data_IF_530208490281
#
_entry.id   IF_530208490281
#
_cell.length_a   1.000
_cell.length_b   1.000
_cell.length_c   1.000
_cell.angle_alpha   90.00
_cell.angle_beta   90.00
_cell.angle_gamma   90.00
#
_symmetry.space_group_name_H-M   'P 1'
#
loop_
_entity.id
_entity.type
_entity.pdbx_description
1 polymer ?
#
# COMPACT_ATOMS: atom_id res chain seq x y z
N UNK A 1 -7.91 -14.56 -20.02
CA UNK A 1 -8.58 -13.07 -19.29
C UNK A 1 -7.96 -11.85 -18.90
N UNK A 2 -8.10 -11.20 -19.01
CA UNK A 2 -7.19 -9.95 -18.67
C UNK A 2 -7.91 -9.47 -17.90
N UNK A 3 -6.91 -8.51 -16.70
CA UNK A 3 -7.18 -7.62 -15.75
C UNK A 3 -6.48 -6.75 -16.26
N UNK A 4 -7.25 -4.75 -16.57
CA UNK A 4 -6.55 -3.89 -16.65
C UNK A 4 -7.03 -3.23 -15.63
N UNK A 5 -5.72 -1.97 -15.22
CA UNK A 5 -5.82 -0.80 -14.30
C UNK A 5 -4.39 -0.05 -14.54
N UNK A 6 -5.04 1.44 -13.49
CA UNK A 6 -4.08 2.09 -13.31
C UNK A 6 -2.45 1.99 -12.34
N UNK A 7 -1.62 2.52 -12.91
CA UNK A 7 -0.35 2.33 -11.66
C UNK A 7 -0.66 3.15 -10.58
N UNK A 8 -0.05 3.36 -9.65
CA UNK A 8 -0.19 4.10 -7.88
C UNK A 8 1.37 3.56 -7.77
N UNK A 9 1.37 5.36 -8.20
CA UNK A 9 2.72 5.58 -7.89
C UNK A 9 2.48 6.71 -5.77
N UNK A 10 3.22 6.04 -4.53
CA UNK A 10 3.05 6.60 -4.01
C UNK A 10 4.01 8.15 -3.73
N UNK A 11 3.59 9.09 -3.73
CA UNK A 11 4.15 10.57 -3.35
C UNK A 11 4.58 10.78 -1.85
N UNK A 12 5.86 11.10 -1.80
CA UNK A 12 6.78 11.19 -0.53
C UNK A 12 6.02 12.50 0.08
N UNK A 13 4.51 12.22 1.13
CA UNK A 13 4.47 13.47 2.09
C UNK A 13 5.32 14.68 2.47
N UNK A 14 5.32 15.50 1.51
CA UNK A 14 6.43 16.51 2.13
C UNK A 14 6.26 17.83 2.75
N UNK A 15 4.79 16.84 3.53
CA UNK A 15 4.54 18.05 4.58
C UNK A 15 5.23 17.49 6.27
N UNK A 16 5.24 15.81 6.03
CA UNK A 16 5.90 15.90 7.17
C UNK A 16 7.21 16.03 7.77
N UNK A 17 7.84 16.78 6.69
CA UNK A 17 9.31 17.32 6.67
C UNK A 17 8.97 18.69 7.74
N UNK A 18 7.71 19.37 7.73
CA UNK A 18 7.74 20.14 8.73
C UNK A 18 7.54 20.03 10.10
N UNK A 19 7.19 18.68 10.58
CA UNK A 19 7.27 18.45 11.95
C UNK A 19 8.88 17.30 12.46
N UNK A 20 9.58 17.13 11.07
CA UNK A 20 10.88 16.76 11.69
C UNK A 20 11.57 18.00 11.48
N UNK A 21 11.66 18.97 11.09
CA UNK A 21 11.97 20.35 10.90
C UNK A 21 11.63 21.04 12.42
N UNK A 22 10.63 20.89 12.87
CA UNK A 22 10.45 21.01 14.42
C UNK A 22 11.17 20.79 15.54
N UNK A 23 11.22 19.41 15.14
CA UNK A 23 11.72 18.00 16.23
C UNK A 23 13.59 18.41 16.19
N UNK A 24 14.03 18.89 14.68
CA UNK A 24 15.28 19.41 14.71
C UNK A 24 15.70 20.39 15.64
N UNK A 25 14.80 21.61 15.49
CA UNK A 25 14.74 22.99 16.10
C UNK A 25 15.00 22.56 17.67
N UNK A 26 13.98 21.75 18.08
CA UNK A 26 13.37 21.14 19.61
C UNK A 26 14.87 20.43 19.94
N UNK A 27 15.66 19.66 19.46
CA UNK A 27 16.72 19.20 19.50
C UNK A 27 17.98 19.92 19.89
N UNK A 28 18.04 20.42 18.63
CA UNK A 28 19.23 21.66 18.65
C UNK A 28 19.17 22.58 19.49
N UNK A 29 17.96 23.04 20.58
CA UNK A 29 17.92 24.00 21.07
C UNK A 29 19.08 23.61 22.46
N UNK A 30 19.22 22.18 22.81
CA UNK A 30 20.00 21.74 23.98
C UNK A 30 20.85 22.20 23.69
N UNK A 31 21.59 22.08 22.44
CA UNK A 31 23.08 22.71 22.53
C UNK A 31 23.55 24.05 23.03
N UNK A 32 22.55 24.92 23.35
CA UNK A 32 22.46 26.45 23.42
C UNK A 32 23.20 26.26 25.01
N UNK A 33 23.07 25.27 25.74
CA UNK A 33 23.58 24.78 26.93
C UNK A 33 24.96 25.29 26.92
N UNK A 34 25.86 25.01 26.00
CA UNK A 34 27.06 25.18 26.04
C UNK A 34 27.44 26.44 25.52
N UNK A 35 26.79 27.29 25.16
CA UNK A 35 27.06 28.56 24.71
C UNK A 35 26.52 29.59 26.13
N UNK A 36 27.70 30.35 26.41
CA UNK A 36 27.97 31.41 27.39
C UNK A 36 26.89 32.19 27.44
N UNK A 37 25.72 32.51 28.39
CA UNK A 37 25.15 33.40 27.83
C UNK A 37 23.77 33.06 27.37
N UNK A 38 23.62 31.71 26.87
CA UNK A 38 22.15 31.66 25.96
C UNK A 38 21.26 30.71 26.81
N UNK A 39 21.41 30.24 28.14
CA UNK A 39 20.48 29.26 29.01
C UNK A 39 18.79 30.25 28.99
N UNK A 40 19.02 31.41 29.09
CA UNK A 40 17.49 31.96 29.16
C UNK A 40 16.62 32.06 28.02
N UNK A 41 17.51 31.37 26.66
CA UNK A 41 16.45 31.49 25.75
C UNK A 41 16.32 30.32 24.80
N UNK A 42 16.81 29.31 25.85
CA UNK A 42 16.67 27.52 25.66
C UNK A 42 15.19 27.17 25.85
N UNK A 43 14.73 27.35 26.57
CA UNK A 43 13.22 27.58 26.77
C UNK A 43 12.12 27.68 25.80
N UNK A 44 12.89 28.94 24.89
CA UNK A 44 11.80 29.27 23.66
C UNK A 44 11.80 28.75 22.93
N UNK A 45 13.58 28.56 22.73
CA UNK A 45 13.86 28.04 21.20
C UNK A 45 13.36 26.48 21.01
N UNK A 46 13.35 25.61 22.39
CA UNK A 46 12.70 24.30 22.76
C UNK A 46 11.30 24.35 22.25
N UNK A 47 10.20 25.32 23.13
CA UNK A 47 8.79 25.69 22.92
C UNK A 47 8.58 25.62 21.70
N UNK A 48 9.24 26.61 20.84
CA UNK A 48 9.11 27.34 19.25
C UNK A 48 8.97 25.78 18.43
N UNK A 49 10.22 24.72 18.98
CA UNK A 49 10.14 23.88 18.27
C UNK A 49 9.17 22.97 18.47
N UNK A 50 8.91 22.60 19.63
CA UNK A 50 7.83 21.72 20.13
C UNK A 50 6.42 22.31 19.60
N UNK A 51 6.32 23.49 19.40
CA UNK A 51 5.13 24.11 18.58
C UNK A 51 4.92 23.88 17.08
N UNK A 52 6.33 24.03 16.26
CA UNK A 52 6.22 23.64 14.77
C UNK A 52 6.02 21.49 14.64
N UNK A 53 6.45 21.21 16.02
CA UNK A 53 6.12 19.79 15.70
C UNK A 53 4.80 19.83 15.60
N UNK A 54 3.97 19.76 16.93
CA UNK A 54 2.24 20.23 17.23
C UNK A 54 1.57 20.69 15.41
N UNK A 55 1.73 21.65 15.47
CA UNK A 55 1.72 22.01 14.19
C UNK A 55 1.85 21.09 12.70
N UNK A 56 3.13 21.17 12.35
CA UNK A 56 3.35 19.73 11.64
C UNK A 56 2.45 18.29 11.77
N UNK A 57 2.40 18.07 12.67
CA UNK A 57 1.45 16.98 13.24
C UNK A 57 0.04 16.93 12.45
N UNK A 58 -0.55 18.26 12.98
CA UNK A 58 -1.78 18.52 12.55
C UNK A 58 -2.07 18.68 10.90
N UNK A 59 -0.86 19.59 10.35
CA UNK A 59 -0.63 19.38 8.82
C UNK A 59 -0.82 18.14 8.10
N UNK A 60 0.22 17.39 9.13
CA UNK A 60 0.36 15.75 8.59
C UNK A 60 -0.77 14.78 8.75
N UNK A 61 -1.76 15.03 9.77
CA UNK A 61 -2.83 14.27 10.05
C UNK A 61 -3.85 14.03 8.90
N UNK A 62 -3.72 14.69 7.83
CA UNK A 62 -5.00 14.29 6.89
C UNK A 62 -4.00 13.88 5.27
N UNK A 63 -3.22 13.22 5.28
CA UNK A 63 -2.18 12.60 4.37
C UNK A 63 -1.40 11.94 4.05
N UNK A 64 -1.84 11.01 5.16
CA UNK A 64 -0.27 9.96 5.64
C UNK A 64 -0.16 9.06 4.10
N UNK A 65 -0.85 9.03 3.40
CA UNK A 65 0.30 8.47 2.07
C UNK A 65 -0.81 8.99 1.15
N UNK A 66 0.09 9.98 0.20
CA UNK A 66 -0.01 11.07 -1.25
C UNK A 66 -0.02 9.91 -2.04
N UNK A 67 -0.96 8.79 -2.56
CA UNK A 67 -1.33 8.16 -4.13
C UNK A 67 -0.93 8.92 -4.89
N UNK A 68 -0.61 8.95 -6.20
CA UNK A 68 -0.87 9.41 -7.36
C UNK A 68 -1.15 8.40 -8.69
N UNK A 69 -1.63 9.07 -9.66
CA UNK A 69 -1.71 7.66 -10.96
C UNK A 69 -0.76 7.80 -11.49
N UNK A 70 0.32 6.78 -12.17
CA UNK A 70 1.07 6.75 -13.64
C UNK A 70 0.04 7.21 -14.59
N UNK A 71 1.17 7.45 -15.88
CA UNK A 71 0.28 7.70 -16.72
C UNK A 71 0.44 6.33 -17.53
N UNK A 72 1.27 5.36 -16.90
CA UNK A 72 1.21 4.01 -17.32
C UNK A 72 0.15 2.75 -17.09
N UNK A 73 -0.62 1.73 -17.23
CA UNK A 73 -1.21 1.25 -16.88
C UNK A 73 -0.40 -0.58 -16.39
N UNK A 74 -1.07 -0.65 -15.46
CA UNK A 74 -0.84 -2.24 -15.06
C UNK A 74 -2.00 -2.93 -16.30
N UNK A 75 -1.79 -4.36 -16.84
CA UNK A 75 -2.01 -5.42 -17.36
C UNK A 75 -1.80 -6.52 -16.60
N UNK A 76 -2.47 -7.29 -16.01
CA UNK A 76 -2.34 -8.95 -16.06
C UNK A 76 -2.87 -9.74 -16.82
N UNK A 77 -2.60 -11.14 -16.95
CA UNK A 77 -3.22 -12.06 -18.17
C UNK A 77 -2.68 -13.23 -17.34
N UNK A 78 -3.23 -14.39 -17.75
CA UNK A 78 -2.97 -15.85 -17.74
C UNK A 78 -1.14 -16.10 -18.70
N UNK A 79 -1.10 -14.84 -19.28
CA UNK A 79 0.51 -15.00 -20.36
C UNK A 79 1.32 -14.40 -19.90
N UNK A 80 0.70 -13.15 -18.92
CA UNK A 80 2.28 -12.34 -18.22
C UNK A 80 0.91 -10.86 -17.56
N UNK A 81 2.43 -10.47 -17.47
CA UNK A 81 2.47 -8.97 -16.36
C UNK A 81 2.89 -8.26 -17.16
N UNK A 82 2.06 -6.82 -17.44
CA UNK A 82 2.95 -6.10 -18.39
C UNK A 82 2.74 -4.81 -17.25
N UNK A 83 3.32 -3.78 -17.29
CA UNK A 83 3.85 -2.38 -16.82
C UNK A 83 3.65 -1.92 -17.10
N UNK A 84 3.41 -0.51 -17.77
CA UNK A 84 3.54 0.63 -18.86
C UNK A 84 4.46 -0.49 -19.96
N UNK A 85 5.35 -0.13 -20.45
CA UNK A 85 5.78 -0.58 -21.44
C UNK A 85 7.02 -2.18 -21.59
N UNK A 86 6.90 -2.38 -20.20
CA UNK A 86 7.41 -3.63 -19.42
C UNK A 86 6.55 -4.88 -19.36
N UNK A 87 6.85 -5.96 -20.46
CA UNK A 87 6.02 -6.74 -20.33
C UNK A 87 7.32 -8.30 -20.04
N UNK A 88 6.38 -9.12 -18.53
CA UNK A 88 6.82 -10.32 -17.59
C UNK A 88 6.07 -11.12 -18.29
N UNK A 89 6.57 -12.46 -18.97
CA UNK A 89 5.73 -13.33 -19.11
C UNK A 89 5.88 -14.56 -17.75
N UNK A 90 4.83 -14.50 -17.92
CA UNK A 90 4.40 -15.31 -16.16
C UNK A 90 5.12 -16.87 -15.92
N UNK A 91 5.74 -17.07 -17.15
CA UNK A 91 6.83 -18.61 -16.67
C UNK A 91 8.45 -18.12 -16.38
N UNK A 92 8.46 -16.31 -16.46
CA UNK A 92 9.50 -16.31 -15.75
C UNK A 92 9.32 -15.19 -14.53
N UNK A 93 7.91 -15.66 -14.10
CA UNK A 93 7.62 -15.02 -12.79
C UNK A 93 7.54 -15.95 -11.63
N UNK A 94 8.04 -15.56 -10.77
CA UNK A 94 8.11 -16.39 -9.45
C UNK A 94 7.33 -15.65 -8.03
N UNK A 95 7.14 -16.11 -7.05
CA UNK A 95 6.57 -15.57 -5.90
C UNK A 95 5.74 -14.25 -6.15
N UNK A 96 4.39 -14.70 -6.80
CA UNK A 96 3.63 -13.45 -7.04
C UNK A 96 2.64 -13.55 -6.05
N UNK A 97 2.42 -12.34 -6.10
CA UNK A 97 1.55 -11.89 -4.85
C UNK A 97 0.91 -10.68 -4.82
N UNK A 98 -0.47 -10.20 -4.44
CA UNK A 98 -1.40 -9.57 -4.11
C UNK A 98 -2.02 -9.14 -3.00
N UNK A 99 -1.51 -8.00 -2.86
CA UNK A 99 -2.10 -6.97 -1.52
C UNK A 99 -3.72 -6.37 -1.95
N UNK A 100 -4.77 -7.03 -1.53
CA UNK A 100 -5.94 -6.37 -1.96
C UNK A 100 -6.57 -5.80 -1.05
N UNK A 101 -6.59 -4.72 -0.87
CA UNK A 101 -6.84 -4.17 0.54
C UNK A 101 -8.45 -3.17 0.36
N UNK A 102 -8.54 -2.67 -0.72
CA UNK A 102 -9.86 -1.78 -0.65
C UNK A 102 -10.05 -1.28 -2.07
N UNK A 103 -11.51 -1.07 -2.38
CA UNK A 103 -11.84 -0.52 -4.02
C UNK A 103 -12.44 0.92 -3.18
N UNK A 104 -11.87 1.59 -4.27
CA UNK A 104 -12.55 3.22 -4.07
C UNK A 104 -13.96 3.30 -3.63
N UNK A 105 -14.33 3.90 -2.97
CA UNK A 105 -15.45 3.69 -1.94
C UNK A 105 -16.22 2.94 -1.24
N UNK A 106 -15.11 1.78 -0.86
CA UNK A 106 -15.58 1.13 0.17
C UNK A 106 -14.84 1.51 1.82
N UNK A 107 -16.27 1.42 2.29
CA UNK A 107 -15.75 1.88 3.74
C UNK A 107 -14.81 1.22 4.71
N UNK A 108 -13.54 1.51 4.96
CA UNK A 108 -13.02 0.79 5.59
C UNK A 108 -12.25 1.35 7.05
N UNK A 109 -12.50 0.36 8.25
CA UNK A 109 -12.81 1.12 9.44
C UNK A 109 -11.12 0.09 10.10
N UNK A 110 -10.24 1.49 10.49
CA UNK A 110 -8.80 0.79 10.35
C UNK A 110 -8.79 0.87 11.97
N UNK A 111 -9.60 0.77 12.84
CA UNK A 111 -9.57 0.44 14.48
C UNK A 111 -8.79 0.94 14.84
N UNK A 112 -8.08 2.42 14.53
CA UNK A 112 -7.70 2.78 15.19
C UNK A 112 -8.66 4.86 15.70
N UNK A 113 -9.28 4.74 15.33
CA UNK A 113 -10.02 5.49 15.27
C UNK A 113 -12.03 5.37 15.14
N UNK A 114 -12.46 6.15 16.01
CA UNK A 114 -13.96 5.88 15.97
C UNK A 114 -14.73 6.23 14.87
N UNK A 115 -14.30 6.92 13.69
CA UNK A 115 -15.03 7.00 12.52
C UNK A 115 -13.83 6.00 11.77
N UNK A 116 -14.17 5.19 10.76
CA UNK A 116 -13.96 4.78 9.76
C UNK A 116 -14.10 5.71 8.38
N UNK A 117 -13.44 5.52 7.46
CA UNK A 117 -13.20 6.20 5.76
C UNK A 117 -13.81 5.71 4.94
N UNK A 118 -14.20 6.39 4.03
CA UNK A 118 -14.08 5.40 2.69
C UNK A 118 -12.44 5.25 2.38
N UNK A 119 -12.18 3.85 1.78
CA UNK A 119 -10.85 4.23 0.67
C UNK A 119 -10.82 4.94 -0.73
N UNK A 120 -9.79 5.00 -0.90
CA UNK A 120 -9.84 5.99 -2.34
C UNK A 120 -9.24 4.75 -3.65
N UNK A 121 -9.27 3.24 -3.04
CA UNK A 121 -8.94 2.37 -3.92
C UNK A 121 -7.26 1.93 -4.25
N UNK A 122 -6.42 3.04 -3.76
CA UNK A 122 -4.84 2.99 -4.18
C UNK A 122 -4.08 2.54 -3.35
N UNK A 123 -4.27 1.48 -2.26
CA UNK A 123 -3.67 0.89 -1.49
C UNK A 123 -3.37 -0.54 -1.54
N UNK A 124 -4.04 -0.84 -2.70
CA UNK A 124 -3.38 -2.34 -3.45
C UNK A 124 -2.02 -2.28 -4.02
N UNK A 125 -1.37 -3.51 -3.82
CA UNK A 125 -0.02 -3.91 -4.74
C UNK A 125 0.26 -5.02 -4.88
N UNK A 126 0.75 -5.08 -5.76
CA UNK A 126 1.34 -5.99 -6.79
C UNK A 126 2.76 -6.36 -6.44
N UNK A 127 3.47 -7.61 -6.30
CA UNK A 127 4.87 -8.27 -6.05
C UNK A 127 5.18 -9.31 -7.10
N UNK A 128 6.40 -9.63 -7.02
CA UNK A 128 6.35 -10.44 -7.85
C UNK A 128 8.42 -10.46 -8.07
N UNK A 129 8.53 -11.30 -8.48
CA UNK A 129 10.19 -11.86 -8.87
C UNK A 129 9.75 -11.93 -10.18
N UNK A 130 11.33 -11.57 -11.32
CA UNK A 130 11.99 -11.73 -12.49
C UNK A 130 12.86 -11.72 -12.68
N UNK A 131 13.63 -12.18 -13.13
CA UNK A 131 14.70 -12.46 -14.08
C UNK A 131 16.14 -12.03 -12.54
N UNK A 132 15.50 -13.04 -10.98
CA UNK A 132 16.03 -12.28 -9.80
C UNK A 132 16.19 -10.81 -9.35
N UNK A 133 15.25 -10.29 -9.82
CA UNK A 133 15.21 -8.88 -9.33
C UNK A 133 13.33 -8.51 -8.98
N UNK A 134 12.73 -8.15 -7.79
CA UNK A 134 11.84 -7.79 -7.18
C UNK A 134 11.37 -7.07 -7.57
N UNK A 135 9.87 -6.82 -8.45
CA UNK A 135 9.11 -6.40 -9.20
C UNK A 135 7.98 -5.80 -7.79
N UNK A 136 7.81 -4.49 -7.56
CA UNK A 136 6.66 -3.97 -6.72
C UNK A 136 6.01 -3.04 -7.82
N UNK A 137 4.69 -2.93 -7.56
CA UNK A 137 3.52 -1.45 -7.99
C UNK A 137 2.44 -1.79 -7.11
N UNK A 138 2.27 -0.71 -6.75
CA UNK A 138 0.38 -0.19 -6.47
C UNK A 138 -0.37 -0.37 -7.97
N UNK A 139 -1.58 -0.66 -7.56
CA UNK A 139 -2.68 -0.33 -8.39
C UNK A 139 -3.70 -0.46 -7.75
N UNK A 140 -4.95 0.42 -8.62
CA UNK A 140 -5.94 0.99 -8.52
C UNK A 140 -6.97 -0.20 -8.74
N UNK A 141 -7.95 0.09 -7.57
CA UNK A 141 -9.09 -0.58 -7.97
C UNK A 141 -10.12 0.43 -7.85
N UNK A 142 -10.95 0.73 -8.82
CA UNK A 142 -11.84 1.72 -8.94
C UNK A 142 -13.32 1.96 -8.27
N UNK A 143 -14.15 0.25 -8.66
CA UNK A 143 -14.91 0.17 -7.87
C UNK A 143 -15.44 -1.63 -7.11
N UNK A 144 -16.38 -1.73 -6.79
CA UNK A 144 -16.68 -3.26 -6.88
C UNK A 144 -17.07 -4.23 -7.60
N UNK A 145 -16.99 -3.60 -8.77
CA UNK A 145 -17.49 -4.43 -10.29
C UNK A 145 -15.62 -4.55 -10.80
N UNK A 146 -14.39 -3.87 -10.88
CA UNK A 146 -13.41 -4.38 -10.93
C UNK A 146 -12.67 -4.81 -10.24
N UNK A 147 -13.56 -5.24 -8.39
CA UNK A 147 -12.78 -6.46 -7.68
C UNK A 147 -13.61 -7.67 -8.42
N UNK A 148 -14.71 -7.49 -8.87
CA UNK A 148 -14.92 -8.84 -9.28
C UNK A 148 -14.47 -9.49 -11.10
N UNK A 149 -13.95 -8.22 -11.97
CA UNK A 149 -12.73 -8.38 -12.90
C UNK A 149 -11.64 -9.36 -12.50
N UNK A 150 -10.72 -8.83 -11.06
CA UNK A 150 -9.53 -9.16 -10.37
C UNK A 150 -9.98 -10.44 -10.11
N UNK A 151 -11.30 -10.99 -9.14
CA UNK A 151 -11.43 -12.16 -9.02
C UNK A 151 -11.48 -13.36 -9.91
N UNK A 152 -12.36 -12.73 -10.76
CA UNK A 152 -12.13 -13.78 -12.34
C UNK A 152 -10.91 -14.33 -12.75
N UNK A 153 -10.02 -13.18 -12.94
CA UNK A 153 -8.81 -13.67 -13.21
C UNK A 153 -8.06 -14.84 -12.19
N UNK A 154 -8.22 -14.19 -10.85
CA UNK A 154 -7.89 -15.43 -9.79
C UNK A 154 -8.59 -16.55 -9.91
N UNK A 155 -10.03 -17.05 -10.43
CA UNK A 155 -10.26 -18.30 -10.94
C UNK A 155 -9.57 -18.67 -11.83
N UNK A 156 -9.24 -18.14 -12.94
CA UNK A 156 -8.37 -18.29 -13.94
C UNK A 156 -7.03 -19.24 -13.76
N UNK A 157 -6.40 -18.29 -12.87
CA UNK A 157 -4.71 -18.92 -12.29
C UNK A 157 -5.07 -19.74 -11.67
N UNK A 158 -6.07 -19.95 -10.41
CA UNK A 158 -6.14 -21.18 -9.53
C UNK A 158 -6.83 -22.32 -10.75
N UNK A 159 -7.51 -21.84 -11.62
CA UNK A 159 -7.55 -23.85 -12.66
C UNK A 159 -6.64 -23.81 -13.32
N UNK A 160 -5.55 -23.06 -13.98
CA UNK A 160 -4.22 -22.79 -14.74
C UNK A 160 -3.06 -23.68 -13.46
N UNK A 161 -2.97 -23.62 -12.06
CA UNK A 161 -2.40 -23.84 -11.33
C UNK A 161 -1.39 -22.92 -11.51
N UNK A 162 -1.28 -21.85 -11.70
CA UNK A 162 -0.33 -20.73 -11.85
C UNK A 162 0.01 -20.58 -10.29
N UNK A 163 1.04 -20.60 -9.37
CA UNK A 163 1.46 -20.19 -8.06
C UNK A 163 1.50 -18.75 -8.11
N UNK A 164 0.16 -18.19 -6.73
CA UNK A 164 0.22 -17.02 -7.07
C UNK A 164 -0.33 -16.82 -5.24
N UNK A 165 0.12 -15.87 -4.34
CA UNK A 165 -0.70 -15.46 -3.38
C UNK A 165 -1.47 -14.40 -3.01
N UNK A 166 -2.64 -14.07 -2.61
CA UNK A 166 -3.65 -13.63 -2.45
C UNK A 166 -3.18 -13.05 -1.03
N UNK A 167 -3.45 -12.29 -0.55
CA UNK A 167 -3.42 -11.18 0.86
C UNK A 167 -4.39 -10.00 0.79
N UNK A 168 -5.07 -9.49 1.99
CA UNK A 168 -5.49 -8.23 2.69
C UNK A 168 -5.48 -7.80 3.87
N UNK A 169 -3.68 -6.78 3.24
CA UNK A 169 -2.84 -6.64 4.45
C UNK A 169 -1.89 -7.80 4.85
N UNK A 170 -2.22 -8.25 6.14
CA UNK A 170 -1.29 -9.49 6.75
C UNK A 170 -1.89 -10.64 6.95
N UNK A 171 -3.30 -10.81 6.23
CA UNK A 171 -4.27 -12.08 6.25
C UNK A 171 -4.20 -12.58 5.03
N UNK A 172 -3.96 -14.05 4.63
CA UNK A 172 -3.99 -14.71 3.58
C UNK A 172 -5.50 -14.80 3.05
N UNK A 173 -5.75 -14.88 1.76
CA UNK A 173 -6.83 -14.64 1.10
C UNK A 173 -7.44 -15.53 -0.22
N UNK A 174 -8.38 -16.24 -0.42
CA UNK A 174 -8.73 -17.05 -1.43
C UNK A 174 -9.89 -16.49 -2.31
N UNK A 175 -9.75 -16.49 -3.28
CA UNK A 175 -10.77 -15.89 -4.44
C UNK A 175 -11.15 -14.30 -3.21
N UNK A 176 -10.28 -13.49 -3.01
CA UNK A 176 -10.48 -12.10 -2.29
C UNK A 176 -11.27 -12.71 -0.92
N UNK A 177 -11.17 -13.73 -0.01
CA UNK A 177 -12.58 -13.82 0.74
C UNK A 177 -11.10 -14.43 1.97
N UNK A 178 -11.19 -14.34 3.21
CA UNK A 178 -10.75 -15.41 4.02
C UNK A 178 -11.53 -16.07 4.62
N UNK A 179 -11.05 -17.77 4.35
CA UNK A 179 -11.71 -18.65 4.06
C UNK A 179 -11.63 -19.64 5.65
N UNK A 180 -12.51 -19.90 5.98
CA UNK A 180 -12.73 -21.04 7.27
C UNK A 180 -12.21 -22.61 6.84
N UNK A 181 -11.71 -23.24 7.67
CA UNK A 181 -11.35 -24.41 7.58
C UNK A 181 -12.03 -25.43 6.58
N UNK A 182 -13.51 -25.35 6.62
CA UNK A 182 -14.01 -25.71 5.91
C UNK A 182 -13.92 -25.40 4.55
N UNK A 183 -14.59 -24.35 4.08
CA UNK A 183 -14.33 -23.50 3.24
C UNK A 183 -13.19 -23.79 2.31
N UNK A 184 -11.94 -23.49 2.84
CA UNK A 184 -10.60 -24.05 2.74
C UNK A 184 -10.43 -25.32 2.02
N UNK A 185 -11.01 -26.05 2.67
CA UNK A 185 -11.04 -27.48 2.14
C UNK A 185 -11.75 -27.84 0.70
N UNK A 186 -12.97 -27.44 0.99
CA UNK A 186 -13.87 -27.34 -0.08
C UNK A 186 -13.23 -26.64 -1.48
N UNK A 187 -12.60 -25.34 -1.05
CA UNK A 187 -11.34 -24.75 -2.28
C UNK A 187 -10.60 -25.46 -2.83
N UNK A 188 -10.20 -26.18 -1.92
CA UNK A 188 -8.69 -26.82 -2.23
C UNK A 188 -9.19 -28.66 -2.85
N UNK A 189 -10.08 -28.81 -2.67
CA UNK A 189 -10.93 -29.78 -3.73
C UNK A 189 -11.44 -29.49 -5.27
N UNK A 190 -11.70 -27.82 -4.84
CA UNK A 190 -12.88 -27.43 -6.36
C UNK A 190 -11.41 -27.14 -7.74
N UNK A 191 -9.97 -26.61 -6.57
CA UNK A 191 -9.00 -26.32 -7.81
C UNK A 191 -7.88 -27.47 -7.62
N UNK A 192 -7.79 -28.91 -7.32
CA UNK A 192 -7.19 -29.64 -7.09
C UNK A 192 -5.66 -29.80 -6.51
N UNK A 193 -5.71 -28.61 -5.68
CA UNK A 193 -4.76 -28.56 -4.68
C UNK A 193 -5.10 -29.47 -3.21
N UNK A 194 -4.96 -30.86 -3.60
CA UNK A 194 -4.67 -31.98 -2.35
C UNK A 194 -3.66 -31.73 -1.41
#
# INVERSE_FOLDING_TARGET
MEFRTKLVISRRNKRAYVAYGGLFIAASSLLLVFIPNMNDYIPYVFGAGIAVVIIGAFIARGDVRNYGFSPDDLVVSTEGITIGKLHYPLRMVSNLDFNVEAYNGMYVNDGAMVSGSNSDGMTNELSFESGGQRVKCGFYLESKQHVQVLGMLFDELYQRHIPFVEHNRNTRTYMLKVLNERELEEFKRRYGYA
#
